data_IF_136580996961
#
_entry.id   IF_136580996961
#
_cell.length_a   1.000
_cell.length_b   1.000
_cell.length_c   1.000
_cell.angle_alpha   90.00
_cell.angle_beta   90.00
_cell.angle_gamma   90.00
#
_symmetry.space_group_name_H-M   'P 1'
#
loop_
_entity.id
_entity.type
_entity.pdbx_description
1 polymer ?
#
# COMPACT_ATOMS: atom_id res chain seq x y z
N UNK A 1 0.49 -1.80 -16.20
CA UNK A 1 0.58 -2.38 -14.78
C UNK A 1 -0.45 -4.08 -14.80
N UNK A 2 -1.38 -3.93 -15.29
CA UNK A 2 -2.88 -5.41 -14.11
C UNK A 2 -2.00 -6.13 -15.56
N UNK A 3 -1.65 -6.27 -16.80
CA UNK A 3 -1.90 -7.10 -18.13
C UNK A 3 -0.09 -7.71 -17.36
N UNK A 4 1.13 -6.92 -17.03
CA UNK A 4 2.11 -7.49 -16.06
C UNK A 4 2.06 -8.33 -15.17
N UNK A 5 1.31 -7.71 -14.47
CA UNK A 5 0.85 -8.56 -12.79
C UNK A 5 0.18 -9.80 -13.23
N UNK A 6 -1.05 -9.91 -13.81
CA UNK A 6 -1.24 -10.95 -14.56
C UNK A 6 -0.54 -11.98 -14.83
N UNK A 7 0.40 -12.01 -15.82
CA UNK A 7 1.34 -12.92 -16.48
C UNK A 7 2.50 -13.45 -15.45
N UNK A 8 2.86 -12.22 -14.20
CA UNK A 8 3.92 -13.16 -13.16
C UNK A 8 3.16 -13.53 -11.73
N UNK A 9 1.77 -13.26 -11.92
CA UNK A 9 1.06 -14.35 -10.69
C UNK A 9 0.88 -15.57 -11.36
N UNK A 10 0.71 -16.85 -10.40
CA UNK A 10 0.17 -17.67 -10.27
C UNK A 10 -1.15 -18.12 -11.09
N UNK A 11 -1.59 -18.82 -12.00
CA UNK A 11 -2.93 -19.26 -12.18
C UNK A 11 -4.13 -19.61 -11.31
N UNK A 12 -5.54 -19.51 -11.31
CA UNK A 12 -6.22 -19.63 -10.24
C UNK A 12 -7.02 -18.35 -9.17
N UNK A 13 -7.94 -18.19 -8.63
CA UNK A 13 -7.60 -17.18 -7.51
C UNK A 13 -6.67 -16.46 -6.72
N UNK A 14 -7.34 -15.07 -6.72
CA UNK A 14 -6.14 -14.57 -5.76
C UNK A 14 -6.99 -14.19 -4.52
N UNK A 15 -5.96 -13.87 -3.57
CA UNK A 15 -6.56 -13.69 -2.20
C UNK A 15 -5.27 -11.95 -1.86
N UNK A 16 -6.48 -10.63 -2.60
CA UNK A 16 -5.84 -9.82 -2.38
C UNK A 16 -5.88 -8.86 -0.73
N UNK A 17 -4.59 -8.74 0.14
CA UNK A 17 -4.57 -8.28 0.97
C UNK A 17 -3.86 -7.17 1.27
N UNK A 18 -4.75 -5.95 1.04
CA UNK A 18 -4.79 -4.44 0.89
C UNK A 18 -4.47 -3.74 2.22
N UNK A 19 -3.31 -2.98 2.84
CA UNK A 19 -2.96 -1.62 3.59
C UNK A 19 -4.10 -0.67 3.57
N UNK A 20 -4.83 -0.44 4.56
CA UNK A 20 -5.66 0.26 4.89
C UNK A 20 -4.76 1.54 5.65
N UNK A 21 -5.34 2.72 5.34
CA UNK A 21 -6.76 3.02 4.61
C UNK A 21 -6.13 3.85 3.48
N UNK A 22 -4.45 4.17 3.10
CA UNK A 22 -4.53 4.46 1.47
C UNK A 22 -4.83 3.81 0.38
N UNK A 23 -4.55 2.69 0.77
CA UNK A 23 -4.01 2.01 -0.64
C UNK A 23 -5.52 1.23 -1.31
N UNK A 24 -6.37 1.78 -0.31
CA UNK A 24 -8.40 1.47 -1.13
C UNK A 24 -8.49 1.49 -2.32
N UNK A 25 -7.73 2.64 -2.51
CA UNK A 25 -8.38 3.37 -4.21
C UNK A 25 -7.72 2.70 -5.12
N UNK A 26 -6.28 2.95 -5.14
CA UNK A 26 -5.55 1.86 -6.10
C UNK A 26 -5.98 0.23 -5.81
N UNK A 27 -6.07 -0.05 -4.74
CA UNK A 27 -6.18 -1.70 -4.53
C UNK A 27 -7.42 -2.03 -5.50
N UNK A 28 -9.08 -1.34 -5.36
CA UNK A 28 -9.89 -1.70 -6.44
C UNK A 28 -10.32 -1.43 -7.28
N UNK A 29 -8.98 -0.15 -8.15
CA UNK A 29 -9.08 -0.22 -9.40
C UNK A 29 -8.17 -1.19 -9.93
N UNK A 30 -7.18 -1.64 -9.37
CA UNK A 30 -6.34 -2.48 -9.91
C UNK A 30 -7.07 -4.24 -9.30
N UNK A 31 -7.34 -4.45 -8.80
CA UNK A 31 -8.27 -6.01 -8.54
C UNK A 31 -9.56 -5.63 -9.43
N UNK A 32 -9.97 -4.83 -10.11
CA UNK A 32 -11.10 -4.62 -11.31
C UNK A 32 -10.85 -4.74 -12.22
N UNK A 33 -9.00 -4.51 -12.56
CA UNK A 33 -8.38 -4.17 -13.96
C UNK A 33 -7.80 -5.80 -14.09
N UNK A 34 -7.56 -6.45 -12.81
CA UNK A 34 -6.89 -7.92 -12.96
C UNK A 34 -7.91 -8.99 -13.85
N UNK A 35 -9.23 -8.65 -13.67
CA UNK A 35 -10.06 -9.35 -14.75
C UNK A 35 -9.73 -10.84 -13.84
N UNK A 36 -9.84 -11.29 -12.71
CA UNK A 36 -9.74 -12.50 -12.34
C UNK A 36 -10.87 -12.56 -10.74
N UNK A 37 -11.07 -13.48 -10.63
CA UNK A 37 -11.86 -13.83 -9.35
C UNK A 37 -10.46 -13.50 -7.81
N UNK A 38 -10.42 -13.03 -7.34
CA UNK A 38 -10.37 -12.18 -6.17
C UNK A 38 -11.20 -12.36 -4.92
N UNK A 39 -10.52 -12.48 -3.77
CA UNK A 39 -10.68 -12.21 -2.35
C UNK A 39 -10.30 -11.35 -1.88
N UNK A 40 -10.88 -10.24 -0.74
CA UNK A 40 -10.29 -9.07 -0.57
C UNK A 40 -9.80 -9.71 1.12
N UNK A 41 -8.61 -9.13 1.88
CA UNK A 41 -8.19 -8.98 2.88
C UNK A 41 -7.72 -7.46 2.83
N UNK A 42 -7.69 -7.28 4.33
CA UNK A 42 -7.64 -6.03 5.00
C UNK A 42 -6.35 -5.87 6.08
N UNK A 43 -5.43 -5.51 5.82
CA UNK A 43 -4.68 -4.67 7.21
C UNK A 43 -4.77 -3.73 7.03
N UNK A 44 -4.60 -3.15 8.80
CA UNK A 44 -4.14 -1.57 9.36
C UNK A 44 -2.65 -1.56 9.69
N UNK A 45 -2.32 -0.77 9.73
CA UNK A 45 -0.71 -0.67 10.29
C UNK A 45 -0.58 1.08 11.06
N UNK A 46 0.01 0.82 11.80
CA UNK A 46 0.28 1.88 12.74
C UNK A 46 1.53 2.14 13.44
N UNK A 47 2.21 3.25 12.59
CA UNK A 47 3.60 3.58 13.26
C UNK A 47 3.95 4.03 14.34
N UNK A 48 4.53 3.41 15.79
CA UNK A 48 4.85 3.78 16.84
C UNK A 48 5.63 5.12 17.10
N UNK A 49 5.46 6.44 17.47
CA UNK A 49 5.51 6.92 17.80
C UNK A 49 5.09 8.73 17.43
N UNK A 50 4.61 9.42 18.02
CA UNK A 50 4.04 10.77 17.87
C UNK A 50 5.33 11.78 17.21
N UNK A 51 5.05 11.71 15.68
CA UNK A 51 6.12 12.35 14.67
C UNK A 51 6.36 11.94 13.51
N UNK A 52 7.07 12.58 12.57
CA UNK A 52 6.64 11.93 11.44
C UNK A 52 8.54 11.31 11.36
N UNK A 53 8.64 10.60 11.91
CA UNK A 53 10.03 9.97 11.74
C UNK A 53 9.26 8.26 12.74
N UNK A 54 8.93 7.73 11.75
CA UNK A 54 8.77 6.17 12.47
C UNK A 54 10.08 5.84 13.54
N UNK A 55 9.77 4.88 14.51
CA UNK A 55 10.85 4.53 15.13
C UNK A 55 11.19 3.15 14.76
N UNK A 56 10.80 3.08 13.47
CA UNK A 56 11.20 1.80 12.16
C UNK A 56 10.19 0.43 12.87
N UNK A 57 9.59 0.64 14.28
CA UNK A 57 8.59 -0.28 14.87
C UNK A 57 7.14 -0.03 13.90
N UNK A 58 6.51 -1.15 13.60
CA UNK A 58 5.05 -0.69 12.98
C UNK A 58 4.38 -1.62 13.81
N UNK A 59 3.23 -1.53 13.73
CA UNK A 59 1.89 -2.23 14.76
C UNK A 59 1.08 -2.38 13.30
N UNK A 60 0.49 -3.91 13.47
CA UNK A 60 -0.41 -4.50 12.06
C UNK A 60 -1.44 -5.09 12.73
N UNK A 61 -2.90 -4.56 12.45
CA UNK A 61 -4.09 -5.25 12.56
C UNK A 61 -4.22 -6.56 11.28
N UNK A 62 -3.98 -7.41 11.75
CA UNK A 62 -4.29 -8.74 10.85
C UNK A 62 -6.10 -9.26 10.66
N UNK A 63 -6.97 -8.97 11.66
CA UNK A 63 -7.99 -9.11 11.93
C UNK A 63 -8.66 -9.70 10.72
N UNK A 64 -9.07 -8.77 10.15
CA UNK A 64 -9.54 -8.36 8.77
C UNK A 64 -8.90 -9.03 7.48
N UNK A 65 -7.59 -9.54 7.74
CA UNK A 65 -6.89 -9.67 6.60
C UNK A 65 -7.70 -11.22 6.24
N UNK A 66 -8.17 -12.03 7.01
CA UNK A 66 -8.98 -13.26 6.21
C UNK A 66 -7.81 -14.70 5.92
N UNK A 67 -8.26 -15.59 5.45
CA UNK A 67 -7.84 -17.15 5.73
C UNK A 67 -6.57 -16.70 4.39
N UNK A 68 -5.87 -16.65 4.81
CA UNK A 68 -3.72 -16.54 4.32
C UNK A 68 -3.20 -18.02 3.69
N UNK A 69 -3.23 -18.53 4.81
CA UNK A 69 -2.89 -20.02 4.74
C UNK A 69 -3.17 -21.33 3.02
N UNK A 70 -1.81 -21.56 2.51
CA UNK A 70 -2.25 -21.89 1.53
C UNK A 70 -2.76 -21.25 0.40
N UNK A 71 -3.22 -20.30 0.24
CA UNK A 71 -3.37 -19.67 -0.77
C UNK A 71 -2.52 -18.52 -1.89
N UNK A 72 -2.87 -17.76 -2.95
CA UNK A 72 -2.14 -17.09 -3.80
C UNK A 72 -2.48 -15.74 -3.34
N UNK A 73 -1.19 -14.97 -2.58
CA UNK A 73 -1.71 -13.60 -1.74
C UNK A 73 -0.87 -12.72 -2.35
N UNK A 74 -1.26 -11.77 -2.74
CA UNK A 74 -0.89 -10.11 -3.43
C UNK A 74 -1.48 -9.42 -2.55
N UNK A 75 -0.30 -8.88 -1.87
CA UNK A 75 -0.25 -7.57 -1.00
C UNK A 75 -0.07 -6.00 -1.52
N UNK A 76 -1.24 -5.10 -1.65
CA UNK A 76 -1.26 -4.33 -2.34
C UNK A 76 -0.92 -3.00 -1.07
N UNK A 77 0.03 -1.82 -1.60
CA UNK A 77 0.13 -0.65 -0.72
C UNK A 77 0.05 0.28 -1.33
N UNK A 78 -0.57 1.81 -1.36
CA UNK A 78 0.12 2.55 -1.88
C UNK A 78 1.46 2.83 -2.19
N UNK A 79 2.23 2.99 -1.25
CA UNK A 79 3.79 3.99 -1.36
C UNK A 79 4.65 3.11 -0.16
N UNK A 80 5.67 2.76 -1.17
CA UNK A 80 6.87 2.45 -0.01
C UNK A 80 7.94 3.16 -0.12
N UNK A 81 7.77 3.90 0.79
CA UNK A 81 8.60 4.60 1.21
C UNK A 81 10.02 4.23 2.18
N UNK A 82 10.06 4.39 3.77
CA UNK A 82 10.81 3.65 4.02
C UNK A 82 11.16 2.47 4.20
N UNK A 83 10.15 1.78 3.99
CA UNK A 83 9.85 0.27 3.71
C UNK A 83 9.22 -0.33 4.67
N UNK A 84 9.56 0.27 5.72
CA UNK A 84 9.02 -0.47 7.52
C UNK A 84 7.80 -1.25 7.31
N UNK A 85 6.94 -0.38 6.38
CA UNK A 85 5.12 -1.24 6.84
C UNK A 85 5.07 -2.28 5.81
N UNK A 86 5.39 -2.47 4.38
CA UNK A 86 5.44 -3.27 3.71
C UNK A 86 6.32 -4.63 3.82
N UNK A 87 7.51 -3.97 4.74
CA UNK A 87 7.93 -5.21 5.32
C UNK A 87 7.35 -5.87 6.36
N UNK A 88 7.35 -5.27 7.17
CA UNK A 88 6.25 -5.80 8.76
C UNK A 88 5.15 -6.47 7.80
N UNK A 89 4.43 -6.52 6.59
CA UNK A 89 2.90 -6.78 6.56
C UNK A 89 3.59 -8.29 5.64
N UNK A 90 5.19 -8.30 4.77
CA UNK A 90 5.18 -8.99 4.23
C UNK A 90 5.44 -10.28 5.00
N UNK A 91 6.21 -9.92 6.42
CA UNK A 91 6.66 -10.80 6.86
C UNK A 91 6.05 -11.41 8.00
N UNK A 92 4.80 -10.35 8.31
CA UNK A 92 3.63 -11.30 8.94
C UNK A 92 2.60 -12.42 8.16
N UNK A 93 2.33 -11.73 6.94
CA UNK A 93 1.28 -12.80 5.83
C UNK A 93 2.61 -13.76 5.79
N UNK A 94 3.85 -14.06 5.70
CA UNK A 94 4.73 -15.13 5.15
C UNK A 94 4.40 -16.13 6.27
N UNK A 95 4.36 -15.47 7.86
CA UNK A 95 3.99 -16.68 8.54
C UNK A 95 2.95 -16.97 8.81
N UNK A 96 1.90 -16.46 8.34
CA UNK A 96 0.57 -17.27 7.63
C UNK A 96 0.80 -18.31 6.67
N UNK A 97 1.91 -18.35 5.73
CA UNK A 97 2.02 -19.93 5.27
C UNK A 97 1.15 -19.61 3.90
N UNK A 98 1.15 -18.81 3.23
CA UNK A 98 0.31 -18.30 2.03
C UNK A 98 1.58 -19.81 0.77
N UNK A 99 0.37 -19.81 -0.15
CA UNK A 99 0.86 -20.77 -0.75
C UNK A 99 2.11 -19.78 -2.23
N UNK A 100 1.83 -18.57 -2.42
CA UNK A 100 2.87 -17.90 -2.66
C UNK A 100 2.70 -16.45 -2.42
N UNK A 101 3.40 -15.14 -2.22
CA UNK A 101 2.76 -13.98 -1.58
C UNK A 101 3.86 -13.25 -2.72
N UNK A 102 2.98 -12.07 -2.96
CA UNK A 102 3.78 -11.13 -3.88
C UNK A 102 3.25 -9.42 -3.51
N UNK A 103 3.63 -8.58 -4.26
CA UNK A 103 3.73 -7.42 -2.91
C UNK A 103 3.51 -6.17 -4.26
N UNK A 104 2.83 -5.39 -4.21
CA UNK A 104 2.45 -4.43 -5.46
C UNK A 104 2.19 -3.11 -4.75
N UNK A 105 2.94 -1.90 -4.92
CA UNK A 105 2.52 -1.00 -4.59
C UNK A 105 2.53 0.54 -6.08
N UNK A 106 1.28 1.22 -5.67
CA UNK A 106 1.42 2.32 -6.45
C UNK A 106 2.47 2.99 -6.53
N UNK A 107 3.21 3.35 -5.33
CA UNK A 107 4.42 4.48 -5.80
C UNK A 107 5.68 4.17 -4.87
N UNK A 108 6.67 4.00 -5.22
CA UNK A 108 8.14 3.57 -4.92
C UNK A 108 8.61 4.99 -4.55
N UNK A 109 9.64 4.76 -3.55
CA UNK A 109 10.51 6.38 -3.23
C UNK A 109 11.95 5.02 -2.62
N UNK A 110 12.96 4.57 -3.87
CA UNK A 110 14.06 4.35 -3.48
C UNK A 110 15.16 5.31 -2.62
N UNK A 111 15.19 6.30 -2.94
CA UNK A 111 15.85 7.44 -1.72
C UNK A 111 15.63 7.10 -0.59
N UNK A 112 14.63 6.75 -0.03
CA UNK A 112 14.13 6.38 1.22
C UNK A 112 13.98 5.52 1.55
N UNK A 113 14.47 4.94 1.16
CA UNK A 113 14.78 3.25 1.54
C UNK A 113 15.09 3.50 2.73
N UNK A 114 14.66 2.74 3.87
CA UNK A 114 15.88 2.49 5.41
C UNK A 114 15.85 0.98 5.67
N UNK A 115 14.99 0.11 5.17
CA UNK A 115 15.05 -1.35 5.71
C UNK A 115 15.27 -1.97 4.17
N UNK A 116 16.38 -3.19 3.46
CA UNK A 116 16.07 -4.11 2.84
C UNK A 116 14.63 -4.46 1.89
N UNK A 117 14.20 -4.14 0.86
CA UNK A 117 12.97 -4.47 0.78
C UNK A 117 12.78 -4.02 -0.67
N UNK A 118 12.24 -4.27 -1.25
CA UNK A 118 11.80 -4.26 -2.69
C UNK A 118 10.41 -4.57 -3.43
N UNK A 119 9.32 -4.11 -3.99
CA UNK A 119 8.19 -4.46 -4.33
C UNK A 119 8.25 -5.49 -5.54
N UNK A 120 7.66 -6.31 -5.44
CA UNK A 120 7.81 -7.03 -6.57
C UNK A 120 7.08 -6.39 -7.90
N UNK A 121 6.08 -5.90 -7.41
CA UNK A 121 5.77 -4.50 -8.71
C UNK A 121 5.36 -3.29 -8.49
N UNK A 122 5.98 -2.27 -8.74
CA UNK A 122 5.60 -0.88 -8.79
C UNK A 122 4.96 -0.16 -9.82
N UNK A 123 3.91 0.82 -9.44
CA UNK A 123 3.23 1.27 -11.00
C UNK A 123 3.93 2.56 -11.22
N UNK A 124 4.64 3.44 -10.22
CA UNK A 124 5.32 4.86 -10.45
C UNK A 124 6.23 4.56 -9.72
N UNK A 125 7.85 4.94 -10.05
CA UNK A 125 9.11 5.15 -9.11
C UNK A 125 8.56 7.02 -9.19
N UNK A 126 9.34 7.28 -8.17
CA UNK A 126 9.30 9.17 -7.86
C UNK A 126 10.20 9.61 -7.07
N UNK A 127 10.45 11.08 -6.44
CA UNK A 127 11.46 11.41 -6.15
C UNK A 127 10.99 11.57 -4.83
N UNK A 128 11.95 12.16 -3.74
CA UNK A 128 11.00 12.18 -1.95
C UNK A 128 10.65 13.73 -2.52
N UNK A 129 9.05 13.85 -3.05
CA UNK A 129 8.44 14.66 -2.65
C UNK A 129 6.92 14.06 -1.90
N UNK A 130 6.29 15.15 -1.15
CA UNK A 130 5.30 14.73 -0.09
C UNK A 130 4.16 14.94 -1.26
N UNK A 131 2.85 13.63 -1.28
CA UNK A 131 1.97 13.89 -2.32
C UNK A 131 1.33 12.95 -1.69
N UNK A 132 -0.34 13.87 -1.57
CA UNK A 132 -1.50 13.47 -1.48
C UNK A 132 -2.40 13.15 -2.69
N UNK A 133 -3.47 12.83 -2.84
CA UNK A 133 -4.84 12.58 -3.23
C UNK A 133 -4.76 10.88 -3.64
N UNK A 134 -5.67 10.20 -4.54
CA UNK A 134 -5.77 8.83 -4.98
C UNK A 134 -5.33 8.09 -3.56
N UNK A 135 -6.25 7.95 -2.89
CA UNK A 135 -6.11 7.73 -1.21
C UNK A 135 -4.60 8.23 -0.31
N UNK A 136 -4.14 8.81 -0.75
CA UNK A 136 -2.58 9.17 0.37
C UNK A 136 -3.46 10.36 0.67
N UNK A 137 -3.07 10.73 2.17
CA UNK A 137 -3.32 11.97 2.86
C UNK A 137 -2.69 12.85 3.16
N UNK A 138 -2.77 13.77 4.26
CA UNK A 138 -2.31 15.18 4.68
C UNK A 138 -3.07 15.01 5.77
N UNK A 139 -3.05 14.85 6.98
CA UNK A 139 -3.98 14.79 8.34
C UNK A 139 -5.49 14.48 8.07
N UNK A 140 -5.52 13.27 7.18
CA UNK A 140 -6.73 12.43 6.85
C UNK A 140 -7.26 13.36 5.63
N UNK A 141 -6.64 14.47 5.02
CA UNK A 141 -7.12 15.32 4.07
C UNK A 141 -7.01 15.07 2.90
N UNK A 142 -7.27 15.56 1.33
CA UNK A 142 -6.94 15.08 -0.08
C UNK A 142 -7.50 13.52 -0.46
N UNK A 143 -7.73 12.33 0.17
CA UNK A 143 -7.72 11.09 -0.27
C UNK A 143 -8.54 10.91 -1.23
N UNK A 144 -9.52 11.69 -1.46
CA UNK A 144 -10.37 11.59 -2.71
C UNK A 144 -10.02 12.70 -3.75
N UNK A 145 -8.88 12.93 -3.94
CA UNK A 145 -8.71 13.54 -4.97
C UNK A 145 -8.17 12.86 -6.59
N UNK A 146 -9.10 12.43 -7.55
CA UNK A 146 -9.10 11.50 -8.60
C UNK A 146 -7.42 11.49 -9.04
N UNK A 147 -6.77 12.34 -8.64
CA UNK A 147 -5.16 12.42 -9.14
C UNK A 147 -4.25 12.35 -7.93
N UNK A 148 -2.88 12.17 -8.15
CA UNK A 148 -1.77 12.10 -7.63
C UNK A 148 -1.18 13.55 -7.33
N UNK A 149 -1.19 14.58 -6.51
CA UNK A 149 -0.23 15.77 -6.69
C UNK A 149 1.03 16.04 -5.54
N UNK A 150 1.60 16.43 -6.16
CA UNK A 150 2.55 16.77 -4.77
C UNK A 150 2.11 17.54 -4.16
N UNK A 151 2.17 17.57 -2.73
CA UNK A 151 1.64 18.71 -1.84
C UNK A 151 2.64 19.89 -1.70
N UNK A 152 2.07 20.89 -1.59
CA UNK A 152 2.95 22.32 -0.94
C UNK A 152 1.88 23.20 0.24
N UNK A 153 2.64 23.21 1.56
CA UNK A 153 2.08 23.85 2.85
C UNK A 153 1.69 25.04 1.98
N UNK A 154 1.97 25.39 1.34
CA UNK A 154 1.92 27.37 1.02
C UNK A 154 1.00 27.63 -0.12
N UNK A 155 0.56 26.12 -0.53
CA UNK A 155 -0.10 26.39 -2.09
C UNK A 155 -1.36 27.47 -1.88
N UNK A 156 -1.69 27.76 -2.65
CA UNK A 156 -3.52 28.62 -2.71
C UNK A 156 -4.61 27.85 -2.44
N UNK A 157 -4.43 26.83 -2.08
CA UNK A 157 -4.98 25.57 -1.36
C UNK A 157 -5.64 25.27 0.24
N UNK A 158 -5.09 26.08 1.09
CA UNK A 158 -4.63 26.66 2.34
C UNK A 158 -6.08 27.37 2.47
N UNK A 159 -7.41 26.82 2.32
CA UNK A 159 -8.32 27.57 2.99
C UNK A 159 -8.74 26.62 3.93
N UNK A 160 -9.02 27.50 5.44
CA UNK A 160 -9.14 26.89 6.63
C UNK A 160 -9.61 25.29 7.06
N UNK A 161 -8.60 24.36 7.47
CA UNK A 161 -9.25 23.42 8.45
C UNK A 161 -10.49 24.39 9.03
N UNK A 162 -12.06 23.28 8.51
CA UNK A 162 -13.26 23.71 9.42
C UNK A 162 -12.94 23.03 10.78
N UNK A 163 -12.64 24.08 12.36
CA UNK A 163 -12.65 23.63 13.67
C UNK A 163 -13.53 22.47 14.13
#
# INVERSE_FOLDING_TARGET
MAREIQAALPPGPLHCVVVLKSAIFFAVDLVRSLGREATLGFISAASYGEGTESGGRVRLGLEAAGQVEGRHVFLIDDILDTGHTLLAAREALRGLRPASLRTCVLLDKPSRRRVKIEADHAGFTIEDVFVVGYGLDCAEAYRTLPDIRAYRPDGPDTEEKPG
#
